data_IF_936055495710
#
_entry.id   IF_936055495710
#
_cell.length_a   1.000
_cell.length_b   1.000
_cell.length_c   1.000
_cell.angle_alpha   90.00
_cell.angle_beta   90.00
_cell.angle_gamma   90.00
#
_symmetry.space_group_name_H-M   'P 1'
#
loop_
_entity.id
_entity.type
_entity.pdbx_description
1 polymer ?
#
# COMPACT_ATOMS: atom_id res chain seq x y z
N UNK A 1 4.83 -3.54 -64.70
CA UNK A 1 6.10 -3.77 -63.76
C UNK A 1 6.11 -5.12 -63.22
N UNK A 2 6.63 -6.08 -63.47
CA UNK A 2 6.64 -7.74 -63.21
C UNK A 2 7.06 -7.92 -61.89
N UNK A 3 6.00 -9.38 -61.48
CA UNK A 3 6.02 -9.97 -60.41
C UNK A 3 7.16 -10.10 -59.77
N UNK A 4 8.42 -10.27 -60.53
CA UNK A 4 9.60 -10.19 -59.93
C UNK A 4 9.97 -9.20 -59.21
N UNK A 5 9.81 -7.93 -59.82
CA UNK A 5 10.32 -6.46 -59.71
C UNK A 5 9.60 -6.49 -58.28
N UNK A 6 8.01 -6.44 -58.29
CA UNK A 6 7.18 -6.25 -57.16
C UNK A 6 7.86 -7.36 -56.02
N UNK A 7 8.35 -8.39 -56.06
CA UNK A 7 9.00 -9.33 -55.11
C UNK A 7 10.06 -8.66 -54.62
N UNK A 8 11.31 -8.43 -55.43
CA UNK A 8 12.45 -7.60 -55.04
C UNK A 8 11.92 -6.06 -53.95
N UNK A 9 11.07 -5.77 -54.80
CA UNK A 9 11.14 -4.15 -53.82
C UNK A 9 10.11 -4.69 -52.59
N UNK A 10 9.34 -5.69 -52.66
CA UNK A 10 8.65 -6.04 -51.07
C UNK A 10 10.24 -6.49 -50.42
N UNK A 11 10.91 -7.14 -50.86
CA UNK A 11 12.18 -7.81 -49.92
C UNK A 11 13.26 -6.60 -49.34
N UNK A 12 13.41 -5.94 -50.35
CA UNK A 12 14.19 -4.47 -50.24
C UNK A 12 13.18 -3.67 -49.05
N UNK A 13 12.65 -3.87 -49.22
CA UNK A 13 11.66 -2.73 -47.98
C UNK A 13 11.38 -3.53 -46.73
N UNK A 14 11.71 -5.00 -47.06
CA UNK A 14 11.44 -5.51 -45.46
C UNK A 14 13.04 -5.66 -44.71
N UNK A 15 14.09 -5.76 -45.64
CA UNK A 15 15.21 -5.83 -45.06
C UNK A 15 15.53 -4.35 -44.40
N UNK A 16 15.37 -3.24 -45.36
CA UNK A 16 15.32 -1.69 -44.55
C UNK A 16 14.70 -1.45 -43.66
N UNK A 17 13.30 -2.12 -43.62
CA UNK A 17 12.67 -2.01 -41.92
C UNK A 17 13.67 -2.87 -41.06
N UNK A 18 13.98 -4.00 -41.76
CA UNK A 18 14.44 -5.04 -40.07
C UNK A 18 15.85 -4.20 -39.39
N UNK A 19 16.83 -3.07 -40.11
CA UNK A 19 17.81 -2.85 -40.24
C UNK A 19 17.63 -1.49 -39.64
N UNK A 20 16.49 -0.56 -39.84
CA UNK A 20 15.60 0.35 -38.94
C UNK A 20 15.23 0.13 -37.82
N UNK A 21 14.97 -1.25 -37.52
CA UNK A 21 14.25 -1.73 -36.36
C UNK A 21 15.68 -2.00 -35.33
N UNK A 22 16.41 -2.57 -36.12
CA UNK A 22 17.49 -3.11 -35.08
C UNK A 22 18.40 -1.87 -34.66
N UNK A 23 18.59 -1.02 -35.18
CA UNK A 23 19.50 0.60 -34.98
C UNK A 23 18.70 1.56 -33.85
N UNK A 24 17.38 1.49 -33.81
CA UNK A 24 16.36 2.12 -32.74
C UNK A 24 16.83 2.21 -31.52
N UNK A 25 16.87 2.80 -30.78
CA UNK A 25 16.70 3.20 -29.25
C UNK A 25 15.77 3.10 -28.69
N UNK A 26 15.79 2.95 -27.20
CA UNK A 26 14.77 2.17 -26.41
C UNK A 26 13.79 3.51 -26.70
N UNK A 27 13.90 4.74 -26.43
CA UNK A 27 12.99 6.03 -26.40
C UNK A 27 12.48 6.11 -27.86
N UNK A 28 13.21 5.98 -28.94
CA UNK A 28 12.65 5.74 -30.23
C UNK A 28 11.62 4.65 -30.66
N UNK A 29 11.73 3.41 -29.72
CA UNK A 29 10.84 2.29 -29.68
C UNK A 29 9.57 2.28 -29.16
N UNK A 30 9.61 2.99 -27.79
CA UNK A 30 8.87 3.87 -26.93
C UNK A 30 7.70 4.50 -27.52
N UNK A 31 8.05 5.69 -28.51
CA UNK A 31 7.63 6.41 -29.18
C UNK A 31 6.49 6.03 -30.00
N UNK A 32 7.27 4.89 -30.83
CA UNK A 32 6.38 3.71 -32.21
C UNK A 32 5.44 3.08 -31.81
N UNK A 33 5.79 2.34 -30.32
CA UNK A 33 4.77 1.45 -29.63
C UNK A 33 3.35 2.73 -29.29
N UNK A 34 3.88 3.53 -28.68
CA UNK A 34 3.17 4.47 -27.86
C UNK A 34 2.15 4.94 -29.17
N UNK A 35 2.37 5.30 -30.02
CA UNK A 35 1.74 5.96 -31.69
C UNK A 35 0.80 4.98 -32.00
N UNK A 36 1.50 3.58 -32.31
CA UNK A 36 1.02 2.43 -32.81
C UNK A 36 -0.24 2.47 -31.63
N UNK A 37 -0.10 1.98 -30.56
CA UNK A 37 -0.90 1.82 -29.50
C UNK A 37 -2.55 2.71 -29.44
N UNK A 38 -1.86 4.26 -29.72
CA UNK A 38 -2.60 4.92 -30.26
C UNK A 38 -3.74 4.93 -31.09
N UNK A 39 -3.20 5.12 -32.22
CA UNK A 39 -3.81 4.27 -33.68
C UNK A 39 -4.67 3.55 -33.29
N UNK A 40 -4.16 1.94 -32.96
CA UNK A 40 -5.20 0.89 -32.82
C UNK A 40 -6.20 1.02 -31.81
N UNK A 41 -6.15 2.37 -30.53
CA UNK A 41 -6.97 2.37 -30.10
C UNK A 41 -8.03 3.58 -30.66
N UNK A 42 -8.11 4.35 -31.27
CA UNK A 42 -8.65 4.96 -32.28
C UNK A 42 -9.76 4.39 -33.62
N UNK A 43 -9.08 3.62 -34.18
CA UNK A 43 -9.46 2.55 -35.33
C UNK A 43 -10.44 1.70 -34.14
N UNK A 44 -10.37 1.45 -32.89
CA UNK A 44 -11.25 0.22 -32.80
C UNK A 44 -12.50 0.97 -31.69
N UNK A 45 -12.24 2.08 -31.57
CA UNK A 45 -13.47 3.37 -31.08
C UNK A 45 -14.16 3.56 -32.31
N UNK A 46 -13.57 3.80 -33.75
CA UNK A 46 -14.43 3.97 -34.57
C UNK A 46 -15.20 2.30 -35.66
N UNK A 47 -14.80 1.12 -34.79
CA UNK A 47 -15.20 0.24 -35.51
C UNK A 47 -16.58 -0.11 -35.16
N UNK A 48 -17.62 -0.67 -35.77
CA UNK A 48 -18.71 -0.79 -36.11
C UNK A 48 -18.87 -2.17 -34.88
N UNK A 49 -20.09 -2.41 -34.61
CA UNK A 49 -19.90 -3.56 -33.41
C UNK A 49 -20.06 -4.93 -34.45
N UNK A 50 -20.25 -5.24 -35.90
CA UNK A 50 -20.07 -6.18 -36.55
C UNK A 50 -19.29 -6.52 -36.76
N UNK A 51 -17.88 -5.64 -37.23
CA UNK A 51 -16.40 -5.41 -37.16
C UNK A 51 -16.09 -5.66 -36.03
N UNK A 52 -16.34 -5.52 -34.66
CA UNK A 52 -15.81 -6.22 -33.67
C UNK A 52 -16.05 -7.80 -33.50
N UNK A 53 -17.58 -8.00 -34.11
CA UNK A 53 -17.58 -8.86 -33.67
C UNK A 53 -16.85 -10.50 -34.83
N UNK A 54 -16.84 -10.02 -35.99
CA UNK A 54 -16.02 -10.42 -37.26
C UNK A 54 -14.37 -10.83 -36.63
N UNK A 55 -13.99 -9.96 -36.14
CA UNK A 55 -12.23 -9.55 -35.23
C UNK A 55 -12.25 -10.57 -34.29
N UNK A 56 -13.49 -10.72 -33.49
CA UNK A 56 -13.54 -11.44 -32.29
C UNK A 56 -13.26 -12.97 -32.31
N UNK A 57 -14.35 -13.40 -33.47
CA UNK A 57 -14.44 -14.50 -34.52
C UNK A 57 -13.22 -14.95 -34.61
N UNK A 58 -12.37 -14.17 -35.49
CA UNK A 58 -11.67 -14.49 -36.20
C UNK A 58 -10.40 -14.69 -34.94
N UNK A 59 -10.18 -14.34 -33.86
CA UNK A 59 -9.02 -14.05 -33.01
C UNK A 59 -9.56 -15.19 -31.97
N UNK A 60 -10.43 -15.89 -31.43
CA UNK A 60 -10.97 -17.18 -31.00
C UNK A 60 -10.79 -17.98 -31.88
N UNK A 61 -10.54 -18.18 -33.42
CA UNK A 61 -10.34 -19.31 -33.92
C UNK A 61 -9.17 -19.02 -33.90
N UNK A 62 -8.14 -18.35 -34.14
CA UNK A 62 -6.60 -18.46 -33.79
C UNK A 62 -6.23 -18.52 -33.06
N UNK A 63 -6.56 -18.29 -31.95
CA UNK A 63 -6.52 -18.72 -30.36
C UNK A 63 -6.99 -20.15 -30.14
N UNK A 64 -7.91 -20.90 -30.58
CA UNK A 64 -8.20 -21.81 -30.67
C UNK A 64 -7.19 -22.88 -30.89
N UNK A 65 -6.56 -22.43 -32.23
CA UNK A 65 -5.57 -23.62 -33.59
C UNK A 65 -4.25 -23.04 -32.44
N UNK A 66 -3.78 -21.67 -31.89
CA UNK A 66 -2.75 -21.75 -31.26
C UNK A 66 -3.49 -22.76 -30.09
N UNK A 67 -3.79 -23.01 -29.49
CA UNK A 67 -4.47 -23.57 -28.27
C UNK A 67 -3.85 -25.51 -28.43
N UNK A 68 -4.31 -25.62 -29.78
CA UNK A 68 -4.27 -26.96 -30.46
C UNK A 68 -3.09 -27.73 -30.45
N UNK A 69 -2.22 -26.39 -31.14
CA UNK A 69 -0.69 -26.71 -31.37
C UNK A 69 0.54 -26.78 -30.04
N UNK A 70 0.11 -26.29 -29.25
CA UNK A 70 0.42 -26.37 -27.73
C UNK A 70 1.17 -27.78 -27.27
N UNK A 71 2.09 -28.31 -26.86
CA UNK A 71 2.53 -29.26 -26.53
C UNK A 71 2.11 -29.43 -24.61
N UNK A 72 2.11 -30.48 -24.14
CA UNK A 72 1.15 -30.37 -23.02
C UNK A 72 2.19 -30.07 -22.09
N UNK A 73 3.39 -29.92 -21.92
CA UNK A 73 4.18 -28.89 -21.16
C UNK A 73 3.58 -27.72 -21.02
N UNK A 74 3.81 -27.04 -21.69
CA UNK A 74 3.32 -25.74 -22.07
C UNK A 74 1.99 -25.25 -22.14
N UNK A 75 1.16 -26.93 -21.99
CA UNK A 75 -0.39 -26.78 -21.14
C UNK A 75 -0.43 -26.78 -19.82
N UNK A 76 0.70 -27.70 -19.37
CA UNK A 76 0.10 -27.42 -17.44
C UNK A 76 1.08 -26.01 -17.46
N UNK A 77 2.09 -25.52 -18.02
CA UNK A 77 2.73 -24.25 -17.39
C UNK A 77 1.79 -23.23 -17.64
N UNK A 78 0.75 -22.92 -18.59
CA UNK A 78 -0.56 -21.92 -18.49
C UNK A 78 -1.63 -22.50 -17.71
N UNK A 79 -1.54 -23.78 -17.31
CA UNK A 79 -2.13 -24.04 -16.32
C UNK A 79 -2.46 -23.97 -14.91
N UNK A 80 -0.76 -23.45 -14.46
CA UNK A 80 -0.49 -23.46 -13.22
C UNK A 80 -0.47 -21.77 -13.22
N UNK A 81 0.34 -21.35 -13.79
CA UNK A 81 -0.28 -19.68 -14.07
C UNK A 81 -1.21 -19.24 -13.61
N UNK A 82 -2.27 -19.58 -14.87
CA UNK A 82 -3.98 -19.34 -14.21
C UNK A 82 -3.67 -19.73 -12.85
N UNK A 83 -3.83 -20.51 -12.16
CA UNK A 83 -4.02 -21.28 -10.73
C UNK A 83 -3.27 -20.42 -9.91
N UNK A 84 -2.14 -19.75 -10.28
CA UNK A 84 -1.70 -18.59 -9.46
C UNK A 84 -1.60 -17.67 -9.13
N UNK A 85 -2.50 -16.96 -10.38
CA UNK A 85 -2.76 -15.71 -10.93
C UNK A 85 -4.42 -15.63 -9.89
N UNK A 86 -5.26 -16.49 -10.14
CA UNK A 86 -6.78 -16.84 -9.49
C UNK A 86 -6.38 -17.33 -7.77
N UNK A 87 -5.14 -17.57 -7.66
CA UNK A 87 -4.87 -17.88 -6.41
C UNK A 87 -4.21 -16.71 -5.75
N UNK A 88 -3.70 -15.46 -6.14
CA UNK A 88 -3.41 -13.73 -6.00
C UNK A 88 -4.56 -13.20 -6.53
N UNK A 89 -5.23 -13.59 -7.05
CA UNK A 89 -6.15 -12.64 -6.83
C UNK A 89 -7.33 -12.90 -5.86
N UNK A 90 -7.42 -13.92 -5.51
CA UNK A 90 -8.09 -14.58 -4.07
C UNK A 90 -7.61 -14.18 -2.88
N UNK A 91 -6.23 -13.88 -2.47
CA UNK A 91 -5.49 -13.82 -1.79
C UNK A 91 -5.95 -12.23 -1.37
N UNK A 92 -5.36 -11.56 -2.66
CA UNK A 92 -5.94 -9.79 -3.01
C UNK A 92 -7.19 -9.10 -2.86
N UNK A 93 -8.13 -10.13 -3.13
CA UNK A 93 -9.76 -9.87 -2.64
C UNK A 93 -9.86 -9.82 -0.99
N UNK A 94 -9.45 -10.69 -0.81
CA UNK A 94 -9.34 -11.26 1.03
C UNK A 94 -8.51 -10.36 1.91
N UNK A 95 -7.55 -9.28 0.78
CA UNK A 95 -6.59 -8.07 1.57
C UNK A 95 -7.53 -7.24 1.79
N UNK A 96 -8.37 -7.11 0.29
CA UNK A 96 -9.21 -5.24 -0.52
C UNK A 96 -10.23 -5.07 0.64
N UNK A 97 -10.59 -6.44 1.94
CA UNK A 97 -11.48 -5.83 3.03
C UNK A 97 -11.11 -4.96 3.91
N UNK A 98 -9.95 -4.25 3.71
CA UNK A 98 -9.19 -3.21 4.32
C UNK A 98 -8.73 -2.12 3.63
N UNK A 99 -9.31 -1.44 2.48
CA UNK A 99 -9.48 -0.47 1.62
C UNK A 99 -10.86 0.79 1.71
N UNK A 100 -11.67 0.29 2.53
CA UNK A 100 -12.90 1.22 2.74
C UNK A 100 -12.43 2.41 3.68
N UNK A 101 -12.67 3.43 3.13
CA UNK A 101 -12.42 4.60 3.51
C UNK A 101 -13.66 5.14 5.04
N UNK A 102 -13.27 5.70 5.97
CA UNK A 102 -14.84 6.08 6.91
C UNK A 102 -15.99 7.14 5.96
N UNK A 103 -15.74 7.37 5.12
CA UNK A 103 -16.44 8.26 4.33
C UNK A 103 -17.44 6.94 3.22
N UNK A 104 -16.83 6.08 3.40
CA UNK A 104 -17.32 4.96 2.53
C UNK A 104 -17.59 3.62 2.80
N UNK A 105 -17.06 3.46 4.49
CA UNK A 105 -17.23 2.56 5.44
C UNK A 105 -18.97 2.28 5.44
N UNK A 106 -19.23 1.33 4.77
CA UNK A 106 -20.65 0.45 5.01
C UNK A 106 -20.56 -0.06 6.47
N UNK A 107 -21.19 -0.13 6.92
CA UNK A 107 -21.43 -0.24 8.38
C UNK A 107 -22.18 -2.04 8.62
N UNK A 108 -22.38 -1.85 7.10
CA UNK A 108 -23.52 -3.13 6.44
C UNK A 108 -22.09 -4.26 6.42
N UNK A 109 -20.91 -3.79 5.55
CA UNK A 109 -19.87 -4.77 5.39
C UNK A 109 -19.40 -5.81 6.13
N UNK A 110 -19.44 -4.88 7.77
CA UNK A 110 -19.12 -5.94 8.92
C UNK A 110 -20.09 -6.79 8.79
N UNK A 111 -20.69 -7.58 8.30
CA UNK A 111 -21.45 -8.62 8.37
C UNK A 111 -21.10 -9.99 8.49
N UNK A 112 -21.62 -10.61 10.05
CA UNK A 112 -20.98 -11.53 10.15
C UNK A 112 -22.06 -12.36 11.64
N UNK A 113 -22.32 -13.52 11.75
CA UNK A 113 -22.30 -13.99 13.06
C UNK A 113 -21.76 -13.25 14.45
N UNK A 114 -20.60 -12.66 14.15
CA UNK A 114 -19.74 -12.23 15.31
C UNK A 114 -19.54 -11.19 15.33
N UNK A 115 -20.22 -9.85 15.28
CA UNK A 115 -20.60 -8.77 15.08
C UNK A 115 -21.34 -8.03 16.20
N UNK A 116 -20.79 -7.46 17.33
CA UNK A 116 -21.81 -6.70 18.38
C UNK A 116 -21.63 -5.45 18.05
N UNK A 117 -22.80 -4.55 18.04
CA UNK A 117 -22.64 -3.11 17.75
C UNK A 117 -21.80 -2.42 16.34
N UNK A 118 -22.01 -3.23 15.25
CA UNK A 118 -21.16 -3.18 14.02
C UNK A 118 -19.43 -3.45 14.25
N UNK A 119 -19.08 -3.71 15.54
CA UNK A 119 -18.09 -4.43 15.70
C UNK A 119 -17.64 -5.86 15.67
N UNK A 120 -16.27 -6.29 15.46
CA UNK A 120 -16.51 -7.93 15.36
C UNK A 120 -15.51 -8.29 16.89
N UNK A 121 -16.28 -8.54 17.80
CA UNK A 121 -16.16 -8.94 19.13
C UNK A 121 -15.39 -9.69 19.13
N UNK A 122 -14.22 -9.07 19.60
CA UNK A 122 -12.80 -10.66 19.72
C UNK A 122 -13.67 -11.72 20.63
N UNK A 123 -14.39 -11.49 21.64
CA UNK A 123 -14.71 -12.14 22.42
C UNK A 123 -15.36 -13.87 21.80
N UNK A 124 -15.97 -13.80 20.42
CA UNK A 124 -16.32 -14.66 19.82
C UNK A 124 -15.22 -15.65 19.33
N UNK A 125 -13.96 -15.35 19.09
CA UNK A 125 -12.95 -15.82 18.85
C UNK A 125 -12.13 -16.76 19.97
N UNK A 126 -13.01 -16.31 21.31
CA UNK A 126 -13.11 -17.28 22.27
C UNK A 126 -13.94 -17.81 22.97
N UNK A 127 -15.60 -17.46 22.59
CA UNK A 127 -16.69 -18.21 22.95
C UNK A 127 -16.88 -19.93 22.22
N UNK A 128 -16.37 -20.62 22.71
CA UNK A 128 -16.29 -21.85 21.90
C UNK A 128 -15.19 -23.37 22.47
N UNK A 129 -14.02 -22.75 22.19
CA UNK A 129 -13.06 -23.14 23.00
C UNK A 129 -12.57 -22.82 24.54
N UNK A 130 -12.29 -23.44 25.39
CA UNK A 130 -12.11 -23.54 26.26
C UNK A 130 -10.68 -22.59 26.32
N UNK A 131 -10.18 -22.15 27.07
CA UNK A 131 -9.27 -20.89 27.14
C UNK A 131 -7.92 -21.27 27.12
N UNK A 132 -7.29 -22.79 27.01
CA UNK A 132 -6.29 -22.96 27.04
C UNK A 132 -5.86 -23.56 26.18
N UNK A 133 -6.58 -24.09 25.08
CA UNK A 133 -6.20 -24.30 23.91
C UNK A 133 -6.02 -23.30 22.68
N UNK A 134 -5.62 -21.95 23.26
CA UNK A 134 -5.80 -20.64 22.24
C UNK A 134 -4.52 -19.70 22.71
N UNK A 135 -4.36 -20.01 23.69
CA UNK A 135 -3.50 -19.26 24.74
C UNK A 135 -1.81 -20.08 24.12
N UNK A 136 -0.46 -19.22 23.84
CA UNK A 136 0.14 -20.03 23.65
C UNK A 136 0.87 -20.01 25.25
N UNK A 137 1.26 -21.87 25.16
CA UNK A 137 2.12 -22.37 26.06
C UNK A 137 3.03 -21.26 26.73
N UNK A 138 3.88 -21.22 25.82
CA UNK A 138 5.34 -20.78 25.99
C UNK A 138 5.37 -19.42 26.46
N UNK A 139 5.07 -18.28 25.95
CA UNK A 139 4.30 -16.69 25.90
C UNK A 139 3.17 -16.02 26.49
N UNK A 140 2.29 -17.18 26.48
CA UNK A 140 0.62 -16.38 26.95
C UNK A 140 -0.30 -15.96 26.12
N UNK A 141 0.65 -15.70 24.88
CA UNK A 141 -0.01 -15.15 23.86
C UNK A 141 -1.24 -15.54 23.34
N UNK A 142 -2.34 -15.02 23.10
CA UNK A 142 -3.77 -15.58 22.35
C UNK A 142 -3.80 -14.90 21.08
N UNK A 143 -4.44 -16.66 20.48
CA UNK A 143 -3.99 -16.58 18.62
C UNK A 143 -5.12 -16.82 17.82
N UNK A 144 -5.07 -16.68 16.55
CA UNK A 144 -6.37 -16.30 16.41
C UNK A 144 -6.73 -17.87 15.97
N UNK A 145 -7.84 -18.03 15.71
CA UNK A 145 -8.03 -19.52 15.11
C UNK A 145 -7.10 -19.83 13.61
N UNK A 146 -7.33 -19.26 13.03
CA UNK A 146 -6.26 -19.22 11.94
C UNK A 146 -4.82 -19.36 12.05
N UNK A 147 -4.05 -18.83 12.71
CA UNK A 147 -3.28 -18.51 13.13
C UNK A 147 -1.83 -19.77 13.26
N UNK A 148 -0.63 -20.14 12.95
CA UNK A 148 -0.03 -21.47 13.35
C UNK A 148 0.25 -21.17 15.02
N UNK A 149 0.65 -22.78 15.60
CA UNK A 149 1.48 -22.16 16.85
C UNK A 149 1.87 -22.11 17.41
N UNK A 150 3.49 -21.41 16.58
CA UNK A 150 4.46 -20.96 16.36
C UNK A 150 4.66 -19.08 15.87
N UNK A 151 3.21 -18.63 15.13
CA UNK A 151 2.77 -17.51 14.87
C UNK A 151 3.77 -16.68 16.38
N UNK A 152 3.33 -16.52 17.46
CA UNK A 152 3.38 -15.65 18.77
C UNK A 152 4.91 -15.33 19.15
N UNK A 153 6.09 -16.63 19.30
CA UNK A 153 6.73 -16.67 20.09
C UNK A 153 8.29 -17.93 19.37
N UNK A 154 7.46 -18.51 17.94
CA UNK A 154 8.45 -19.41 17.51
C UNK A 154 8.60 -20.80 18.55
N UNK A 155 7.31 -21.28 19.37
CA UNK A 155 7.72 -21.80 20.20
C UNK A 155 8.62 -21.81 21.15
N UNK A 156 8.51 -21.00 21.93
CA UNK A 156 9.49 -20.62 22.95
C UNK A 156 10.58 -19.89 22.51
N UNK A 157 10.76 -19.30 21.54
CA UNK A 157 12.55 -19.26 20.95
C UNK A 157 12.55 -17.93 21.34
N UNK A 158 11.47 -16.57 20.80
CA UNK A 158 11.59 -15.53 21.60
C UNK A 158 10.34 -15.45 23.03
N UNK A 159 11.15 -14.74 23.59
CA UNK A 159 10.63 -14.06 25.10
C UNK A 159 10.46 -12.62 24.59
N UNK A 160 8.98 -11.64 24.89
CA UNK A 160 8.87 -10.47 25.14
C UNK A 160 8.96 -10.21 26.64
N UNK A 161 10.13 -9.01 26.96
CA UNK A 161 9.34 -8.56 27.81
C UNK A 161 7.71 -8.37 27.83
N UNK A 162 7.51 -8.50 29.57
CA UNK A 162 6.28 -8.23 29.91
C UNK A 162 5.45 -6.95 29.62
N UNK A 163 4.62 -6.61 28.80
CA UNK A 163 4.29 -5.15 28.29
C UNK A 163 4.15 -4.42 29.52
N UNK A 164 4.41 -3.23 29.67
CA UNK A 164 4.46 -1.98 29.91
C UNK A 164 3.22 -1.67 30.77
N UNK A 165 2.97 -1.08 31.33
CA UNK A 165 1.37 -0.53 31.73
C UNK A 165 1.31 0.83 30.94
N UNK A 166 -0.18 0.90 30.24
CA UNK A 166 -0.14 1.69 29.53
C UNK A 166 -0.21 3.59 30.07
N UNK A 167 0.66 4.57 29.59
CA UNK A 167 0.33 5.34 30.62
C UNK A 167 -0.97 6.42 30.54
N UNK A 168 -1.39 6.85 31.62
CA UNK A 168 -2.32 7.35 32.10
C UNK A 168 -2.97 8.27 30.97
N UNK A 169 -2.34 8.90 30.59
CA UNK A 169 -2.53 10.03 29.36
C UNK A 169 -3.48 8.96 28.20
N UNK A 170 -2.90 8.52 27.49
CA UNK A 170 -3.41 7.43 26.56
C UNK A 170 -5.07 6.97 27.22
N UNK A 171 -4.83 6.39 28.39
CA UNK A 171 -5.67 5.68 29.02
C UNK A 171 -7.25 6.60 28.86
N UNK A 172 -6.86 7.93 29.29
CA UNK A 172 -7.93 8.56 29.47
C UNK A 172 -8.46 9.08 28.11
N UNK A 173 -7.73 9.16 27.08
CA UNK A 173 -7.90 9.97 25.55
C UNK A 173 -9.02 8.53 24.97
N UNK A 174 -8.71 7.44 25.61
CA UNK A 174 -8.97 6.04 24.64
C UNK A 174 -11.01 6.13 25.47
N UNK A 175 -11.07 7.12 26.21
CA UNK A 175 -12.29 6.97 27.09
C UNK A 175 -13.32 8.27 26.95
N UNK A 176 -12.29 9.45 25.83
CA UNK A 176 -12.96 10.74 25.13
C UNK A 176 -13.53 10.61 23.98
N UNK A 177 -14.97 10.22 23.58
CA UNK A 177 -15.26 10.31 22.34
C UNK A 177 -15.17 11.05 21.09
N UNK A 178 -14.69 12.47 21.90
CA UNK A 178 -13.64 13.25 20.58
C UNK A 178 -12.97 12.84 19.98
N UNK A 179 -11.85 12.35 21.21
CA UNK A 179 -11.03 12.04 20.24
C UNK A 179 -11.12 10.59 19.24
N UNK A 180 -11.75 9.38 20.20
CA UNK A 180 -12.38 8.25 19.64
C UNK A 180 -12.75 8.37 18.10
N UNK A 181 -13.82 9.51 17.86
CA UNK A 181 -14.32 9.87 16.75
C UNK A 181 -12.97 9.86 15.69
N UNK A 182 -12.30 10.88 15.70
CA UNK A 182 -11.22 11.96 15.12
C UNK A 182 -9.81 10.75 15.44
N UNK A 183 -9.81 9.66 16.12
CA UNK A 183 -8.58 8.75 16.64
C UNK A 183 -7.83 8.76 15.24
N UNK A 184 -8.19 8.28 14.02
CA UNK A 184 -7.37 8.32 12.59
C UNK A 184 -6.54 9.29 12.30
N UNK A 185 -7.16 10.59 12.22
CA UNK A 185 -6.66 11.88 12.17
C UNK A 185 -5.34 12.33 12.63
N UNK A 186 -5.88 12.33 14.22
CA UNK A 186 -4.66 12.30 15.26
C UNK A 186 -3.59 11.09 14.95
N UNK A 187 -3.82 10.03 14.38
CA UNK A 187 -2.42 8.90 14.67
C UNK A 187 -1.54 9.50 13.07
N UNK A 188 -2.38 9.75 12.12
CA UNK A 188 -2.33 9.88 10.71
C UNK A 188 -1.10 11.61 11.59
N UNK A 189 -1.46 12.50 11.84
CA UNK A 189 -0.44 13.27 12.37
C UNK A 189 0.19 12.99 13.18
N UNK A 190 0.58 12.22 13.84
CA UNK A 190 1.93 11.75 14.42
C UNK A 190 2.81 10.51 13.80
N UNK A 191 1.79 9.74 12.60
CA UNK A 191 2.66 8.92 11.65
C UNK A 191 3.80 9.65 10.69
N UNK A 192 3.40 11.26 10.74
CA UNK A 192 4.27 11.93 9.72
C UNK A 192 5.16 13.10 10.59
N UNK A 193 5.99 12.43 11.70
CA UNK A 193 7.09 13.41 12.77
C UNK A 193 8.50 13.28 11.91
N UNK A 194 8.59 12.98 10.62
CA UNK A 194 10.34 13.03 10.33
C UNK A 194 10.15 13.98 8.89
N UNK A 195 9.44 14.47 7.89
CA UNK A 195 9.53 14.73 7.20
C UNK A 195 8.89 16.10 7.08
N UNK A 196 9.60 17.46 6.84
CA UNK A 196 9.15 18.54 6.63
C UNK A 196 9.12 18.95 4.97
N UNK A 197 7.88 18.80 4.54
CA UNK A 197 7.96 19.45 2.90
C UNK A 197 7.14 20.80 3.48
N UNK A 198 8.30 21.70 2.94
CA UNK A 198 7.83 23.03 3.21
C UNK A 198 7.10 23.41 1.90
N UNK A 199 5.66 24.12 2.52
CA UNK A 199 5.09 24.55 1.10
C UNK A 199 5.17 26.12 0.08
N UNK A 200 6.82 26.39 -0.08
CA UNK A 200 7.40 26.95 -1.16
C UNK A 200 7.23 26.22 -2.46
N UNK A 201 7.42 24.81 -2.46
CA UNK A 201 7.04 24.20 -3.62
C UNK A 201 5.48 23.03 -3.11
N UNK A 202 4.32 23.57 -4.29
CA UNK A 202 3.45 22.26 -4.48
C UNK A 202 3.89 21.13 -4.33
N UNK A 203 3.61 20.26 -3.15
CA UNK A 203 4.25 18.62 -3.10
C UNK A 203 3.08 17.96 -4.44
N UNK A 204 3.47 17.74 -5.77
CA UNK A 204 2.67 17.09 -6.58
C UNK A 204 2.16 16.00 -5.42
N UNK A 205 1.20 16.28 -4.75
CA UNK A 205 0.31 15.43 -3.85
C UNK A 205 -1.11 14.84 -4.81
N UNK A 206 -1.30 13.02 -4.91
CA UNK A 206 -1.69 13.11 -6.22
C UNK A 206 -3.43 13.08 -5.15
N UNK A 207 -4.29 13.92 -5.59
CA UNK A 207 -5.53 14.01 -4.62
C UNK A 207 -6.35 12.81 -4.66
N UNK A 208 -6.06 11.26 -5.60
CA UNK A 208 -6.89 10.60 -5.28
C UNK A 208 -6.31 9.67 -4.24
N UNK A 209 -5.59 9.80 -3.89
CA UNK A 209 -4.85 9.32 -2.79
C UNK A 209 -4.81 9.55 -1.41
N UNK A 210 -4.72 10.54 -1.38
CA UNK A 210 -4.79 11.49 0.24
C UNK A 210 -5.93 11.67 0.88
N UNK A 211 -7.10 11.70 0.06
CA UNK A 211 -8.46 11.25 1.01
C UNK A 211 -9.33 10.34 1.35
N UNK A 212 -8.58 9.07 0.69
CA UNK A 212 -9.03 7.26 0.64
C UNK A 212 -8.30 7.11 0.61
N UNK A 213 -7.21 6.53 1.65
CA UNK A 213 -6.69 5.39 1.80
C UNK A 213 -6.56 4.95 3.31
N UNK A 214 -5.79 3.97 3.54
CA UNK A 214 -5.45 3.30 4.65
C UNK A 214 -3.66 3.29 4.48
N UNK A 215 -3.33 4.35 4.72
CA UNK A 215 -1.97 5.13 5.02
C UNK A 215 -0.78 4.74 3.93
N UNK A 216 -1.52 5.11 2.29
CA UNK A 216 -0.67 5.57 1.62
C UNK A 216 -0.48 7.15 0.98
N UNK A 217 0.46 7.97 1.41
CA UNK A 217 1.13 9.13 0.45
C UNK A 217 2.41 8.47 -0.03
N UNK A 218 2.31 8.59 -1.59
CA UNK A 218 3.69 8.65 -2.33
C UNK A 218 4.15 9.76 -2.47
N UNK A 219 5.09 9.69 -1.05
CA UNK A 219 6.08 11.29 -1.16
C UNK A 219 7.25 10.66 -2.47
N UNK A 220 7.18 11.53 -4.04
CA UNK A 220 8.16 11.60 -4.83
C UNK A 220 9.14 12.21 -3.78
N UNK A 221 10.31 11.54 -3.56
CA UNK A 221 11.42 12.12 -3.05
C UNK A 221 12.05 13.57 -3.79
N UNK A 222 11.28 14.53 -3.92
CA UNK A 222 12.32 15.96 -4.50
C UNK A 222 12.91 16.34 -3.24
N UNK A 223 13.65 16.15 -2.39
CA UNK A 223 14.24 16.79 -1.21
C UNK A 223 14.67 18.21 -1.14
N UNK A 224 13.40 18.88 -0.44
CA UNK A 224 14.68 19.51 1.08
C UNK A 224 14.20 19.14 2.36
N UNK A 225 15.28 18.10 2.62
CA UNK A 225 15.78 17.12 3.77
C UNK A 225 16.23 18.52 4.67
N UNK A 226 15.30 19.36 5.51
CA UNK A 226 15.94 19.52 6.80
C UNK A 226 14.51 19.48 7.46
N UNK A 227 15.38 18.79 8.64
CA UNK A 227 13.99 18.12 9.72
C UNK A 227 13.88 19.75 10.30
N UNK A 228 12.57 19.57 10.80
CA UNK A 228 11.77 20.58 11.46
C UNK A 228 12.84 20.97 12.50
N UNK A 229 13.38 22.34 13.06
CA UNK A 229 14.52 22.23 14.07
C UNK A 229 13.62 21.48 15.51
N UNK A 230 13.91 21.19 16.39
CA UNK A 230 13.73 20.52 17.25
C UNK A 230 13.31 21.96 18.26
N UNK A 231 12.02 22.26 17.95
CA UNK A 231 11.27 23.60 18.26
C UNK A 231 10.54 22.82 19.90
N UNK A 232 10.30 23.88 20.30
CA UNK A 232 9.60 24.09 21.92
C UNK A 232 8.23 22.84 21.12
N UNK A 233 7.49 22.26 22.27
CA UNK A 233 6.47 21.57 22.10
C UNK A 233 5.25 22.59 21.31
N UNK A 234 5.20 23.58 21.71
CA UNK A 234 4.03 24.32 21.31
C UNK A 234 4.17 24.77 19.40
N UNK A 235 5.76 25.08 19.14
CA UNK A 235 6.08 25.01 17.85
C UNK A 235 5.31 23.78 17.01
N UNK A 236 5.57 22.44 17.45
CA UNK A 236 5.48 21.02 16.44
C UNK A 236 3.74 21.05 16.87
N UNK A 237 3.00 21.00 17.96
CA UNK A 237 1.24 21.28 17.74
C UNK A 237 0.89 22.10 16.64
N UNK A 238 1.49 23.89 17.18
CA UNK A 238 1.29 24.82 16.01
C UNK A 238 1.37 24.30 14.62
N UNK A 239 2.67 23.26 14.35
CA UNK A 239 2.29 22.76 12.79
C UNK A 239 1.63 21.73 12.43
N UNK A 240 1.42 21.10 13.66
CA UNK A 240 0.28 19.90 13.28
C UNK A 240 -1.25 20.68 13.02
N UNK A 241 -1.72 21.31 14.05
CA UNK A 241 -3.04 22.27 13.87
C UNK A 241 -2.48 23.30 12.27
N UNK A 242 -1.93 23.40 11.49
CA UNK A 242 -1.69 24.00 10.68
C UNK A 242 -2.12 22.87 9.16
N UNK A 243 -1.57 21.44 9.62
CA UNK A 243 -1.36 20.50 8.58
C UNK A 243 -2.93 19.74 8.60
N UNK A 244 -4.10 19.96 9.65
CA UNK A 244 -4.99 18.87 9.44
C UNK A 244 -6.05 19.68 10.75
N UNK A 245 -7.16 20.36 9.96
CA UNK A 245 -8.44 21.03 10.61
C UNK A 245 -9.30 20.44 11.08
N UNK A 246 -9.38 21.02 12.26
CA UNK A 246 -10.80 20.08 13.12
C UNK A 246 -10.23 19.40 14.37
N UNK A 247 -8.63 19.45 14.61
CA UNK A 247 -8.37 18.47 15.66
C UNK A 247 -8.21 19.72 16.86
N UNK A 248 -8.30 18.86 18.17
CA UNK A 248 -8.21 19.85 19.26
C UNK A 248 -6.87 20.08 19.45
N UNK A 249 -6.16 20.94 19.86
CA UNK A 249 -5.05 21.47 20.12
C UNK A 249 -4.57 20.80 21.52
N UNK A 250 -5.72 20.29 22.88
CA UNK A 250 -5.33 19.60 23.93
C UNK A 250 -5.48 18.49 23.75
N UNK A 251 -5.65 17.82 22.98
CA UNK A 251 -5.60 16.79 22.40
C UNK A 251 -3.92 16.15 21.41
N UNK A 252 -3.45 17.05 21.18
CA UNK A 252 -2.17 17.12 20.35
C UNK A 252 -1.24 17.18 21.26
N UNK A 253 -1.58 18.31 22.20
CA UNK A 253 -0.45 18.56 23.61
C UNK A 253 -0.31 17.05 24.22
N UNK A 254 -0.93 16.61 24.71
CA UNK A 254 -1.30 15.38 25.50
C UNK A 254 -0.55 14.24 24.62
N UNK A 255 -0.82 13.56 23.54
CA UNK A 255 -0.10 13.14 22.88
C UNK A 255 1.39 13.62 22.29
N UNK A 256 1.78 14.42 22.26
CA UNK A 256 3.21 15.03 22.07
C UNK A 256 3.93 14.98 23.19
N UNK A 257 3.26 15.29 24.75
CA UNK A 257 3.87 14.81 25.55
C UNK A 257 4.09 13.39 26.46
N UNK A 258 3.18 12.60 26.28
CA UNK A 258 3.16 11.46 26.07
C UNK A 258 4.03 10.57 25.04
N UNK A 259 4.78 11.01 24.33
CA UNK A 259 5.49 10.70 22.85
C UNK A 259 6.89 11.46 24.09
N UNK A 260 7.07 12.16 23.86
CA UNK A 260 8.16 12.80 24.56
C UNK A 260 8.72 12.63 26.70
N UNK A 261 7.83 12.04 26.99
CA UNK A 261 7.68 11.73 28.00
C UNK A 261 8.17 9.79 28.17
N UNK A 262 7.56 8.87 27.26
CA UNK A 262 7.66 7.82 27.51
C UNK A 262 7.98 6.59 26.24
N UNK A 263 8.22 7.61 24.77
CA UNK A 263 8.98 7.36 24.43
C UNK A 263 10.70 7.11 23.57
N UNK A 264 10.89 6.29 23.52
CA UNK A 264 12.43 6.56 23.73
C UNK A 264 13.08 6.60 22.24
N UNK A 265 12.33 6.69 21.34
CA UNK A 265 12.47 6.86 19.99
C UNK A 265 12.04 8.26 19.51
N UNK A 266 11.25 9.66 20.40
CA UNK A 266 10.30 10.12 20.31
C UNK A 266 11.92 11.32 20.89
N UNK A 267 12.36 10.63 22.16
CA UNK A 267 13.28 11.48 22.99
C UNK A 267 14.63 11.55 22.43
N UNK A 268 15.19 10.09 21.46
CA UNK A 268 16.42 10.39 20.96
C UNK A 268 16.57 11.45 19.41
N UNK A 269 14.37 11.67 18.63
CA UNK A 269 14.85 12.14 18.13
C UNK A 269 14.90 13.84 18.49
N UNK A 270 14.22 14.31 19.44
CA UNK A 270 14.48 15.48 20.16
C UNK A 270 15.30 15.91 20.74
N UNK A 271 15.93 14.88 21.41
CA UNK A 271 17.71 15.11 21.77
C UNK A 271 18.96 14.80 21.01
N UNK A 272 18.39 14.64 20.05
CA UNK A 272 19.30 13.87 18.88
C UNK A 272 20.66 15.23 18.56
N UNK A 273 20.68 16.46 18.89
CA UNK A 273 21.80 17.06 18.74
C UNK A 273 22.48 17.47 19.72
N UNK A 274 21.55 17.28 21.05
CA UNK A 274 22.21 17.07 22.14
C UNK A 274 22.94 15.82 22.94
N UNK A 275 22.63 14.98 22.17
CA UNK A 275 23.10 13.37 22.27
C UNK A 275 24.22 13.30 21.51
N UNK A 276 24.14 13.79 20.48
CA UNK A 276 25.56 13.70 18.97
C UNK A 276 26.78 14.46 19.79
N UNK A 277 26.45 16.08 20.29
CA UNK A 277 26.98 16.74 21.15
C UNK A 277 27.84 16.33 22.27
N UNK A 278 27.24 15.55 23.11
CA UNK A 278 27.51 14.67 24.41
C UNK A 278 28.61 13.11 23.85
N UNK A 279 28.27 12.60 22.82
CA UNK A 279 29.32 11.90 22.39
C UNK A 279 30.16 12.14 21.94
N UNK A 280 30.30 13.26 21.60
CA UNK A 280 31.79 14.46 20.74
C UNK A 280 32.40 14.47 21.79
N UNK A 281 32.24 14.15 22.92
CA UNK A 281 33.02 15.24 23.84
C UNK A 281 33.68 13.90 24.48
N UNK A 282 35.06 13.81 24.18
CA UNK A 282 36.39 13.04 24.84
C UNK A 282 35.99 12.66 26.25
N UNK A 283 35.74 11.66 27.29
CA UNK A 283 35.76 11.54 28.37
C UNK A 283 37.21 11.80 28.73
N UNK A 284 36.87 12.78 29.98
CA UNK A 284 38.07 13.56 30.27
C UNK A 284 38.38 12.36 31.79
#
# INVERSE_FOLDING_TARGET
MNDEQYQVIRISNSLSRAVARAEMNDEQRGMIQNRDAVARATSRGEMTDEQHRVIQGHEAIARAFQRSSLSQEHRQEIQECDTNARAALRRSRQYKKGYDNHEDFDSMSVRGNDTLNQCHYVSQFIRGCSGDERTCADCGARRFPAETKNCCCMGGKFRLPPPREAPDKPRLLFKNPVFMQSIRAYNNDFAFTSMRASRSEPLQVDESVTRRGVYNFRVMGTGTSSPAPPGERQSRVASRIRMTDGLSVEILNDIDEVMEQHNPYAQQFLHAREIMIGRSRPAL
#
